data_IF_817311765913
#
_entry.id   IF_817311765913
#
_cell.length_a   1.000
_cell.length_b   1.000
_cell.length_c   1.000
_cell.angle_alpha   90.00
_cell.angle_beta   90.00
_cell.angle_gamma   90.00
#
_symmetry.space_group_name_H-M   'P 1'
#
loop_
_entity.id
_entity.type
_entity.pdbx_description
1 polymer ?
#
# COMPACT_ATOMS: atom_id res chain seq x y z
N UNK A 1 13.28 -32.37 -2.95
CA UNK A 1 14.48 -31.77 -3.44
C UNK A 1 14.22 -30.22 -2.72
N UNK A 2 14.80 -29.67 -2.35
CA UNK A 2 14.46 -27.85 -1.89
C UNK A 2 14.95 -27.09 -3.00
N UNK A 3 14.48 -26.85 -3.64
CA UNK A 3 15.13 -25.51 -4.60
C UNK A 3 14.65 -24.02 -4.35
N UNK A 4 15.97 -23.81 -3.58
CA UNK A 4 15.77 -22.21 -3.26
C UNK A 4 16.69 -21.39 -4.62
N UNK A 5 16.08 -19.98 -4.58
CA UNK A 5 16.78 -19.32 -5.77
C UNK A 5 18.17 -19.34 -5.09
N UNK A 6 19.26 -18.85 -5.86
CA UNK A 6 20.92 -18.46 -5.47
C UNK A 6 21.02 -17.77 -4.62
N UNK A 7 19.96 -16.51 -4.83
CA UNK A 7 20.04 -15.18 -4.13
C UNK A 7 18.81 -14.71 -3.16
N UNK A 8 18.66 -14.58 -1.99
CA UNK A 8 17.50 -14.42 -1.27
C UNK A 8 16.64 -13.30 -1.99
N UNK A 9 15.55 -13.16 -2.11
CA UNK A 9 14.90 -12.23 -3.22
C UNK A 9 14.95 -11.23 -2.06
N UNK A 10 14.78 -9.60 -2.54
CA UNK A 10 14.95 -8.55 -1.50
C UNK A 10 13.63 -7.81 -2.24
N UNK A 11 12.56 -7.51 -1.23
CA UNK A 11 11.78 -6.94 -1.49
C UNK A 11 11.71 -5.12 -2.26
N UNK A 12 11.18 -5.24 -2.82
CA UNK A 12 11.26 -3.50 -2.96
C UNK A 12 10.61 -2.92 -1.85
N UNK A 13 11.21 -1.20 -1.52
CA UNK A 13 10.68 -0.76 -0.27
C UNK A 13 9.19 -0.55 -0.21
N UNK A 14 8.86 0.16 -1.82
CA UNK A 14 7.47 0.26 -1.97
C UNK A 14 7.18 -0.17 -3.63
N UNK A 15 6.01 -0.23 -3.95
CA UNK A 15 5.33 0.02 -5.31
C UNK A 15 4.40 0.88 -5.39
N UNK A 16 3.77 1.42 -6.56
CA UNK A 16 2.60 2.56 -6.71
C UNK A 16 1.92 1.58 -7.78
N UNK A 17 0.67 1.37 -7.38
CA UNK A 17 -0.55 1.28 -8.05
C UNK A 17 -1.02 2.44 -8.71
N UNK A 18 -1.06 1.99 -9.82
CA UNK A 18 -2.03 3.08 -10.97
C UNK A 18 -2.93 3.05 -11.97
N UNK A 19 -3.04 1.66 -11.65
CA UNK A 19 -4.21 1.23 -12.79
C UNK A 19 -5.35 0.60 -11.94
N UNK A 20 -6.70 0.35 -12.32
CA UNK A 20 -7.74 0.01 -11.63
C UNK A 20 -7.84 -1.41 -11.54
N UNK A 21 -7.24 -1.85 -12.06
CA UNK A 21 -7.38 -3.67 -12.17
C UNK A 21 -6.81 -3.59 -10.85
N UNK A 22 -5.40 -3.57 -10.54
CA UNK A 22 -4.33 -3.95 -9.49
C UNK A 22 -4.91 -3.44 -7.94
N UNK A 23 -5.88 -2.02 -8.54
CA UNK A 23 -6.43 -1.43 -7.31
C UNK A 23 -7.82 -2.16 -6.37
N UNK A 24 -8.61 -2.24 -7.82
CA UNK A 24 -9.59 -3.84 -7.45
C UNK A 24 -9.08 -5.25 -6.91
N UNK A 25 -7.88 -5.31 -7.30
CA UNK A 25 -7.07 -6.67 -6.68
C UNK A 25 -6.59 -6.60 -5.26
N UNK A 26 -6.33 -5.11 -4.60
CA UNK A 26 -5.64 -4.45 -3.45
C UNK A 26 -6.60 -4.54 -2.32
N UNK A 27 -7.85 -4.17 -3.25
CA UNK A 27 -9.26 -3.46 -2.43
C UNK A 27 -9.92 -4.78 -1.75
N UNK A 28 -9.71 -5.54 -1.61
CA UNK A 28 -10.12 -7.38 -0.87
C UNK A 28 -9.31 -7.42 -0.22
N UNK A 29 -9.81 -7.77 1.19
CA UNK A 29 -9.73 -8.03 2.47
C UNK A 29 -9.10 -8.73 2.85
N UNK A 30 -9.45 -10.39 1.85
CA UNK A 30 -8.54 -11.87 1.90
C UNK A 30 -6.93 -11.38 1.16
N UNK A 31 -6.60 -10.67 0.04
CA UNK A 31 -5.97 -10.33 -0.60
C UNK A 31 -4.69 -9.58 0.22
N UNK A 32 -5.22 -8.53 0.82
CA UNK A 32 -4.61 -8.08 2.00
C UNK A 32 -4.25 -8.71 3.47
N UNK A 33 -4.80 -9.26 3.70
CA UNK A 33 -4.47 -10.28 4.57
C UNK A 33 -3.64 -11.41 4.53
N UNK A 34 -3.49 -11.76 2.66
CA UNK A 34 -2.32 -12.74 2.08
C UNK A 34 -0.97 -11.78 2.38
N UNK A 35 -1.29 -10.41 1.63
CA UNK A 35 -0.26 -9.73 1.68
C UNK A 35 0.75 -9.38 2.91
N UNK A 36 -0.10 -9.09 3.69
CA UNK A 36 0.52 -8.70 4.73
C UNK A 36 1.45 -10.17 5.53
N UNK A 37 0.77 -11.37 5.56
CA UNK A 37 1.38 -12.88 5.81
C UNK A 37 2.42 -13.05 4.99
N UNK A 38 2.62 -12.57 3.32
CA UNK A 38 3.58 -12.87 2.51
C UNK A 38 4.92 -11.74 2.72
N UNK A 39 4.86 -11.19 3.99
CA UNK A 39 5.79 -10.29 4.48
C UNK A 39 7.35 -10.62 4.28
N UNK A 40 6.94 -12.19 4.67
CA UNK A 40 8.02 -13.41 4.88
C UNK A 40 7.52 -14.90 3.96
N UNK A 41 8.96 -15.44 3.35
CA UNK A 41 8.37 -16.21 2.16
C UNK A 41 7.27 -17.10 3.12
N UNK A 42 6.16 -17.48 2.36
CA UNK A 42 5.20 -18.89 2.87
C UNK A 42 4.67 -19.59 1.87
N UNK A 43 4.36 -20.14 1.57
CA UNK A 43 3.68 -21.62 1.17
C UNK A 43 1.98 -21.00 1.01
N UNK A 44 0.99 -21.52 0.22
CA UNK A 44 -0.17 -21.57 0.21
C UNK A 44 -0.49 -22.01 1.60
N UNK A 45 -0.24 -23.26 1.93
CA UNK A 45 -0.86 -23.50 3.17
C UNK A 45 -0.77 -22.97 4.43
N UNK A 46 1.10 -22.83 4.22
CA UNK A 46 1.25 -21.81 5.79
C UNK A 46 0.51 -20.75 5.66
N UNK A 47 -0.24 -20.15 4.32
CA UNK A 47 -0.76 -18.63 4.57
C UNK A 47 -2.53 -19.12 4.95
N UNK A 48 -3.23 -20.31 4.60
CA UNK A 48 -3.90 -21.37 4.97
C UNK A 48 -4.13 -21.40 6.32
N UNK A 49 -3.31 -21.85 6.77
CA UNK A 49 -3.04 -22.32 8.29
C UNK A 49 -2.77 -21.17 9.17
N UNK A 50 -2.47 -20.01 8.64
CA UNK A 50 -1.79 -18.66 9.60
C UNK A 50 -3.49 -17.92 9.48
N UNK A 51 -4.23 -18.06 8.43
CA UNK A 51 -5.96 -17.29 8.47
C UNK A 51 -7.02 -18.27 8.57
N UNK A 52 -6.89 -19.10 9.12
CA UNK A 52 -8.02 -20.23 9.22
C UNK A 52 -8.79 -20.68 8.06
N UNK A 53 -8.55 -20.55 7.17
CA UNK A 53 -9.19 -20.48 5.95
C UNK A 53 -9.31 -22.00 4.79
N UNK A 54 -9.87 -22.25 4.08
CA UNK A 54 -10.00 -23.21 3.25
C UNK A 54 -8.49 -23.20 2.37
N UNK A 55 -7.69 -23.83 2.37
CA UNK A 55 -6.54 -24.02 0.73
C UNK A 55 -7.45 -23.34 -0.87
N UNK A 56 -8.54 -24.27 -0.79
CA UNK A 56 -8.75 -24.06 -2.37
C UNK A 56 -9.46 -22.09 -2.45
N UNK A 57 -9.77 -21.74 -2.00
CA UNK A 57 -9.95 -20.18 -1.57
C UNK A 57 -8.95 -19.28 -1.79
N UNK A 58 -7.87 -19.91 -1.28
CA UNK A 58 -6.34 -19.37 -1.25
C UNK A 58 -5.94 -19.28 -2.30
N UNK A 59 -6.05 -20.23 -3.07
CA UNK A 59 -4.85 -20.34 -4.33
C UNK A 59 -5.57 -19.26 -5.24
N UNK A 60 -6.88 -18.97 -5.39
CA UNK A 60 -7.70 -18.07 -6.40
C UNK A 60 -6.43 -16.52 -6.13
N UNK A 61 -6.92 -16.60 -4.94
CA UNK A 61 -6.18 -14.92 -4.62
C UNK A 61 -4.59 -14.84 -4.59
N UNK A 62 -4.15 -16.41 -4.23
CA UNK A 62 -3.16 -15.72 -4.84
C UNK A 62 -2.60 -16.01 -5.93
N UNK A 63 -3.48 -16.23 -7.04
CA UNK A 63 -2.86 -16.61 -8.45
C UNK A 63 -3.16 -14.68 -8.44
N UNK A 64 -4.22 -14.12 -8.63
CA UNK A 64 -4.55 -13.10 -8.94
C UNK A 64 -3.45 -12.15 -8.26
N UNK A 65 -2.78 -12.06 -6.74
CA UNK A 65 -2.00 -11.17 -6.48
C UNK A 65 -0.72 -11.55 -7.42
N UNK A 66 -0.28 -12.96 -7.82
CA UNK A 66 0.75 -13.28 -8.50
C UNK A 66 1.00 -12.35 -9.80
N UNK A 67 -0.83 -12.79 -10.29
CA UNK A 67 -0.67 -12.24 -11.83
C UNK A 67 -0.72 -10.57 -11.96
N UNK A 68 -0.90 -10.07 -10.84
CA UNK A 68 -0.88 -8.74 -11.30
C UNK A 68 0.82 -7.71 -10.55
N UNK A 69 1.53 -8.88 -10.05
CA UNK A 69 3.06 -8.49 -9.81
C UNK A 69 3.14 -8.36 -7.80
N UNK A 70 1.84 -8.13 -7.45
CA UNK A 70 2.42 -7.66 -5.90
C UNK A 70 2.86 -9.22 -5.34
N UNK A 71 2.74 -10.42 -5.50
CA UNK A 71 3.65 -10.90 -4.92
C UNK A 71 4.11 -11.86 -6.51
N UNK A 72 5.47 -13.10 -5.94
CA UNK A 72 6.15 -13.65 -6.71
C UNK A 72 6.67 -14.88 -6.11
N UNK A 73 7.27 -15.94 -6.93
CA UNK A 73 7.44 -17.39 -6.01
C UNK A 73 8.96 -17.15 -5.66
N UNK A 74 9.06 -17.33 -4.92
CA UNK A 74 10.80 -17.14 -4.41
C UNK A 74 11.20 -18.94 -3.65
N UNK A 75 10.91 -19.36 -3.79
CA UNK A 75 10.80 -20.83 -3.62
C UNK A 75 9.96 -21.82 -4.07
N UNK A 76 10.89 -23.27 -4.46
CA UNK A 76 10.01 -24.47 -5.03
C UNK A 76 10.42 -25.32 -3.93
N UNK A 77 9.65 -25.86 -3.33
CA UNK A 77 9.54 -27.48 -2.24
C UNK A 77 9.06 -28.51 -3.07
N UNK A 78 9.45 -29.76 -3.30
CA UNK A 78 8.87 -30.85 -3.81
C UNK A 78 9.00 -31.90 -2.51
N UNK A 79 7.62 -32.24 -1.98
CA UNK A 79 8.19 -32.98 -1.21
C UNK A 79 6.89 -34.58 -1.59
N UNK A 80 7.03 -35.82 -1.92
CA UNK A 80 6.15 -36.81 -2.04
C UNK A 80 5.63 -36.63 -3.16
N UNK A 81 6.60 -35.83 -4.39
CA UNK A 81 6.16 -35.80 -5.58
C UNK A 81 5.27 -34.31 -5.85
N UNK A 82 5.00 -33.95 -4.63
CA UNK A 82 3.91 -33.13 -4.74
C UNK A 82 5.00 -31.44 -4.90
N UNK A 83 4.21 -30.84 -5.80
CA UNK A 83 5.37 -29.29 -6.36
C UNK A 83 4.69 -28.09 -5.52
N UNK A 84 5.05 -27.71 -4.07
CA UNK A 84 4.73 -26.39 -3.42
C UNK A 84 5.38 -25.47 -3.74
N UNK A 85 5.11 -23.63 -3.93
CA UNK A 85 5.87 -22.77 -3.99
C UNK A 85 5.43 -21.78 -3.18
N UNK A 86 6.46 -21.59 -2.78
CA UNK A 86 6.87 -20.51 -1.57
C UNK A 86 6.52 -19.03 -2.37
N UNK A 87 5.44 -18.07 -1.46
CA UNK A 87 5.40 -17.21 -2.11
C UNK A 87 6.01 -15.53 -1.22
N UNK A 88 6.15 -14.69 -1.69
CA UNK A 88 6.93 -13.39 -1.19
C UNK A 88 6.07 -12.12 -1.57
N UNK A 89 5.63 -11.54 -0.89
CA UNK A 89 5.17 -9.97 -1.52
C UNK A 89 6.21 -9.35 -2.28
N UNK A 90 6.23 -8.47 -3.16
CA UNK A 90 7.36 -8.02 -4.04
C UNK A 90 7.83 -6.71 -3.53
N UNK A 91 6.72 -5.88 -2.41
CA UNK A 91 7.46 -4.09 -2.11
C UNK A 91 6.51 -5.02 -0.64
N UNK A 92 7.48 -4.00 0.41
CA UNK A 92 7.34 -3.79 1.67
C UNK A 92 5.90 -2.74 2.15
N UNK A 93 5.58 -2.07 1.11
CA UNK A 93 4.78 -1.01 0.86
C UNK A 93 3.88 -1.08 -0.17
N UNK A 94 2.33 -0.49 -0.36
CA UNK A 94 1.86 -0.55 -1.59
C UNK A 94 1.13 0.99 -1.29
N UNK A 95 1.57 1.52 -1.99
CA UNK A 95 1.02 3.23 -2.44
C UNK A 95 -0.14 3.27 -3.64
N UNK A 96 -1.00 3.75 -3.19
CA UNK A 96 -2.28 3.68 -4.41
C UNK A 96 -2.20 5.06 -5.10
N UNK A 97 -1.53 5.20 -6.30
CA UNK A 97 -1.85 6.93 -6.32
C UNK A 97 -3.26 7.10 -7.05
N UNK A 98 -4.05 7.88 -6.01
CA UNK A 98 -5.29 8.22 -5.97
C UNK A 98 -5.78 8.18 -7.53
N UNK A 99 -6.46 7.31 -7.61
CA UNK A 99 -7.31 7.56 -9.17
C UNK A 99 -8.16 8.48 -9.06
N UNK A 100 -8.56 9.08 -8.29
CA UNK A 100 -9.61 10.17 -8.66
C UNK A 100 -8.71 11.84 -9.34
N UNK A 101 -7.99 11.85 -8.92
CA UNK A 101 -7.14 12.86 -9.00
C UNK A 101 -6.39 12.54 -10.60
N UNK A 102 -6.43 11.03 -11.05
CA UNK A 102 -6.14 10.93 -12.34
C UNK A 102 -7.41 10.99 -12.91
N UNK A 103 -8.03 10.97 -12.70
CA UNK A 103 -9.61 10.94 -13.55
C UNK A 103 -9.88 9.97 -13.49
N UNK A 104 -9.79 8.60 -13.12
CA UNK A 104 -10.35 7.54 -13.26
C UNK A 104 -11.10 6.93 -12.02
N UNK A 105 -12.19 5.50 -12.77
CA UNK A 105 -13.04 5.68 -11.96
C UNK A 105 -13.11 4.70 -11.04
N UNK A 106 -12.90 4.16 -9.89
CA UNK A 106 -13.38 3.39 -9.25
C UNK A 106 -14.41 2.82 -8.66
N UNK A 107 -15.05 1.38 -8.77
CA UNK A 107 -16.55 0.93 -8.19
C UNK A 107 -16.40 1.68 -6.30
N UNK A 108 -17.69 1.88 -6.08
CA UNK A 108 -17.76 2.75 -4.48
C UNK A 108 -17.30 1.84 -4.09
N UNK A 109 -17.46 0.88 -3.82
CA UNK A 109 -17.05 -0.18 -2.72
C UNK A 109 -15.33 -0.56 -3.09
N UNK A 110 -14.97 -0.81 -3.63
CA UNK A 110 -13.80 -1.00 -3.95
C UNK A 110 -12.89 0.45 -3.34
N UNK A 111 -13.32 1.97 -3.57
CA UNK A 111 -12.47 2.75 -3.52
C UNK A 111 -12.61 2.85 -1.56
N UNK A 112 -13.49 2.30 -1.43
CA UNK A 112 -13.81 2.74 0.39
C UNK A 112 -13.27 1.24 0.93
N UNK A 113 -12.96 0.21 0.35
CA UNK A 113 -11.78 -1.15 0.79
C UNK A 113 -10.54 -0.22 0.85
N UNK A 114 -10.41 -0.11 -0.38
CA UNK A 114 -8.78 0.53 -0.82
C UNK A 114 -8.30 1.76 0.66
N UNK A 115 -9.50 2.70 0.29
CA UNK A 115 -9.34 4.27 1.40
C UNK A 115 -9.43 3.65 2.78
N UNK A 116 -10.62 2.60 3.43
CA UNK A 116 -10.25 2.10 4.46
C UNK A 116 -8.62 1.56 5.15
N UNK A 117 -8.04 1.01 4.47
CA UNK A 117 -6.99 0.22 4.61
C UNK A 117 -5.87 1.46 4.46
N UNK A 118 -5.69 2.31 3.56
CA UNK A 118 -5.05 3.36 3.51
C UNK A 118 -5.26 4.18 5.07
N UNK A 119 -6.73 4.56 5.13
CA UNK A 119 -6.43 4.86 6.88
C UNK A 119 -6.06 4.21 7.55
N UNK A 120 -6.10 3.16 7.84
CA UNK A 120 -5.77 1.76 9.01
C UNK A 120 -3.87 2.24 9.12
N UNK A 121 -3.60 2.22 7.97
CA UNK A 121 -2.02 2.35 7.91
C UNK A 121 -1.30 3.48 8.24
N UNK A 122 -2.11 4.77 7.66
CA UNK A 122 -2.31 6.05 8.26
C UNK A 122 -2.40 6.45 9.44
N UNK A 123 -3.19 5.99 10.42
CA UNK A 123 -3.27 5.59 11.63
C UNK A 123 -2.39 5.01 12.58
N UNK A 124 -1.81 3.58 12.05
CA UNK A 124 -0.81 2.86 12.87
C UNK A 124 0.35 3.38 12.43
N UNK A 125 0.92 4.57 11.71
CA UNK A 125 2.26 4.66 11.30
C UNK A 125 2.24 6.01 12.00
N UNK A 126 1.19 6.72 12.45
CA UNK A 126 0.89 7.99 12.56
C UNK A 126 0.82 7.97 14.75
N UNK A 127 0.35 6.73 14.96
CA UNK A 127 0.74 6.37 16.30
C UNK A 127 1.94 6.27 16.84
N UNK A 128 2.76 5.47 15.94
CA UNK A 128 4.09 4.86 16.22
C UNK A 128 4.92 6.26 16.19
N UNK A 129 4.95 6.93 15.22
CA UNK A 129 5.82 8.34 15.18
C UNK A 129 5.29 9.21 16.14
N UNK A 130 4.14 9.39 16.59
CA UNK A 130 3.77 10.12 18.14
C UNK A 130 4.24 9.25 19.27
N UNK A 131 4.30 8.44 19.29
CA UNK A 131 5.10 7.60 20.66
C UNK A 131 6.61 7.54 20.29
N UNK A 132 7.30 7.53 19.51
CA UNK A 132 8.64 7.38 18.99
C UNK A 132 9.23 8.77 19.44
N UNK A 133 8.69 9.98 19.02
CA UNK A 133 9.25 11.53 18.97
C UNK A 133 10.27 12.01 19.50
N UNK A 134 11.43 12.15 19.28
CA UNK A 134 11.68 13.38 20.31
C UNK A 134 11.75 14.14 21.17
N UNK A 135 12.39 13.69 22.21
CA UNK A 135 11.56 15.36 22.96
C UNK A 135 12.00 16.63 22.54
N UNK A 136 12.96 16.80 21.77
CA UNK A 136 13.24 17.94 20.95
C UNK A 136 13.66 18.04 19.48
N UNK A 137 13.49 18.55 18.83
CA UNK A 137 12.89 18.59 16.86
C UNK A 137 14.12 19.32 16.87
N UNK A 138 14.88 19.18 15.57
CA UNK A 138 15.76 20.00 14.69
C UNK A 138 15.00 21.02 13.73
N UNK A 139 14.90 21.99 13.53
CA UNK A 139 13.70 22.91 12.35
C UNK A 139 14.53 22.34 10.90
N UNK A 140 12.96 21.99 10.12
CA UNK A 140 11.83 22.01 10.20
C UNK A 140 11.56 21.20 11.13
N UNK A 141 9.75 21.28 11.87
CA UNK A 141 9.69 20.20 13.11
C UNK A 141 9.10 18.73 12.40
N UNK A 142 9.62 17.85 13.10
CA UNK A 142 9.46 16.58 12.16
C UNK A 142 8.02 15.78 13.33
N UNK A 143 7.54 16.46 14.60
CA UNK A 143 6.97 15.66 14.69
C UNK A 143 5.38 15.63 13.80
N UNK A 144 5.04 14.00 14.41
CA UNK A 144 3.84 14.04 13.67
C UNK A 144 2.74 15.24 13.72
N UNK A 145 2.24 15.41 13.22
CA UNK A 145 1.04 16.29 13.69
C UNK A 145 -0.34 16.07 12.56
N UNK A 146 -1.88 16.22 12.87
CA UNK A 146 -2.88 15.94 12.04
C UNK A 146 -3.33 17.10 12.68
N UNK A 147 -4.06 17.81 11.30
CA UNK A 147 -5.46 18.71 11.22
C UNK A 147 -6.32 18.38 10.68
N UNK A 148 -7.90 18.83 11.24
CA UNK A 148 -9.27 18.69 10.52
C UNK A 148 -9.25 20.19 9.91
N UNK A 149 -9.83 20.25 8.92
CA UNK A 149 -10.02 21.77 8.19
C UNK A 149 -11.75 21.41 7.40
N UNK A 150 -12.51 22.37 7.83
CA UNK A 150 -13.82 22.93 7.17
C UNK A 150 -13.73 24.07 6.76
N UNK A 151 -14.15 24.41 5.56
CA UNK A 151 -13.71 25.50 4.72
C UNK A 151 -14.87 25.52 3.62
N UNK A 152 -15.50 26.75 3.07
CA UNK A 152 -16.47 26.59 2.06
C UNK A 152 -15.93 27.49 0.69
N UNK A 153 -15.69 26.65 -0.71
CA UNK A 153 -15.28 27.45 -1.92
C UNK A 153 -16.35 26.99 -2.74
N UNK A 154 -16.01 28.47 -3.64
CA UNK A 154 -16.78 28.55 -4.60
C UNK A 154 -16.13 27.23 -5.87
N UNK A 155 -16.68 26.89 -7.19
CA UNK A 155 -17.00 26.14 -8.37
C UNK A 155 -15.13 26.67 -8.46
N UNK A 156 -14.79 27.67 -8.82
CA UNK A 156 -13.49 28.62 -9.22
C UNK A 156 -12.82 28.02 -8.33
N UNK A 157 -12.63 28.61 -6.97
CA UNK A 157 -11.94 28.09 -5.96
C UNK A 157 -11.44 26.75 -5.65
N UNK A 158 -12.57 25.93 -5.54
CA UNK A 158 -12.25 24.21 -5.56
C UNK A 158 -11.34 24.04 -7.16
N UNK A 159 -11.61 24.10 -7.95
CA UNK A 159 -10.68 23.51 -9.27
C UNK A 159 -9.50 24.86 -9.08
N UNK A 160 -9.11 25.62 -8.92
CA UNK A 160 -7.76 26.12 -8.24
C UNK A 160 -6.99 25.31 -7.15
N UNK A 161 -7.88 25.44 -6.03
CA UNK A 161 -7.59 24.14 -5.41
C UNK A 161 -6.90 23.01 -5.31
N UNK A 162 -7.91 22.61 -6.15
CA UNK A 162 -7.21 20.98 -6.61
C UNK A 162 -6.17 21.09 -7.19
N UNK A 163 -5.91 21.90 -8.22
CA UNK A 163 -4.75 22.13 -9.54
C UNK A 163 -3.46 22.71 -8.62
N UNK A 164 -3.51 23.50 -6.99
CA UNK A 164 -2.43 23.83 -6.68
C UNK A 164 -1.66 22.30 -6.05
N UNK A 165 -3.03 21.68 -5.22
CA UNK A 165 -2.81 20.32 -4.31
C UNK A 165 -2.12 19.10 -5.25
N UNK A 166 -2.20 19.06 -6.93
CA UNK A 166 -2.00 18.42 -7.31
C UNK A 166 -0.54 18.93 -7.86
N UNK A 167 -0.05 20.29 -8.49
CA UNK A 167 1.20 20.32 -8.60
C UNK A 167 2.00 20.28 -7.66
N UNK A 168 1.72 20.89 -5.82
CA UNK A 168 2.69 20.33 -5.14
C UNK A 168 2.91 18.89 -4.90
N UNK A 169 2.11 17.93 -5.24
CA UNK A 169 2.40 16.37 -4.73
C UNK A 169 3.36 15.72 -5.82
N UNK A 170 2.85 16.42 -6.81
CA UNK A 170 3.69 15.87 -8.10
C UNK A 170 5.35 16.39 -8.54
N UNK A 171 5.03 18.03 -6.89
CA UNK A 171 6.59 18.54 -7.21
C UNK A 171 7.24 17.66 -6.67
N UNK A 172 6.80 17.27 -5.26
CA UNK A 172 7.15 16.08 -4.30
C UNK A 172 8.16 14.87 -4.87
N UNK A 173 7.23 14.32 -5.24
CA UNK A 173 7.03 13.10 -6.22
C UNK A 173 7.95 13.32 -6.87
N UNK A 174 8.91 14.36 -7.35
CA UNK A 174 9.89 14.01 -8.50
C UNK A 174 11.01 15.00 -7.53
N UNK A 175 10.86 15.26 -6.48
CA UNK A 175 12.02 15.36 -6.11
C UNK A 175 12.27 14.12 -4.92
N UNK A 176 11.38 12.99 -4.57
CA UNK A 176 11.64 12.04 -3.96
C UNK A 176 12.27 11.67 -4.64
N UNK A 177 12.15 11.22 -6.17
CA UNK A 177 12.28 10.48 -7.48
C UNK A 177 13.77 10.84 -7.74
N UNK A 178 14.12 12.40 -7.49
CA UNK A 178 15.36 12.63 -7.72
C UNK A 178 16.15 12.41 -6.64
N UNK A 179 15.80 12.03 -5.67
CA UNK A 179 16.57 11.99 -4.19
C UNK A 179 16.80 10.35 -3.68
N UNK A 180 16.21 9.34 -4.80
CA UNK A 180 16.74 7.82 -5.06
C UNK A 180 18.28 7.39 -4.25
N UNK A 181 18.16 7.29 -2.97
CA UNK A 181 19.97 6.70 -3.00
C UNK A 181 20.51 8.09 -2.49
N UNK A 182 19.89 9.19 -1.99
CA UNK A 182 20.56 10.31 -1.27
C UNK A 182 19.90 10.42 -0.12
N UNK A 183 20.98 11.18 0.99
CA UNK A 183 20.57 10.75 2.53
C UNK A 183 19.26 11.49 2.65
N UNK A 184 18.03 11.17 3.00
CA UNK A 184 16.83 11.37 2.92
C UNK A 184 16.13 10.92 4.37
N UNK A 185 15.12 11.35 5.20
CA UNK A 185 14.49 10.63 5.93
C UNK A 185 13.38 9.99 5.36
N UNK A 186 12.16 9.10 5.27
CA UNK A 186 11.10 9.01 4.48
C UNK A 186 10.29 9.65 5.68
N UNK A 187 8.99 10.51 4.87
CA UNK A 187 8.13 11.02 5.52
C UNK A 187 6.63 10.28 4.49
N UNK A 188 5.54 10.29 5.48
CA UNK A 188 4.28 9.73 5.11
C UNK A 188 3.16 11.03 4.78
N UNK A 189 2.61 10.88 3.94
CA UNK A 189 2.13 11.97 4.05
C UNK A 189 0.47 11.74 3.60
N UNK A 190 -0.55 11.57 4.25
CA UNK A 190 -2.02 11.45 3.97
C UNK A 190 -2.77 12.77 3.57
N UNK A 191 -3.27 13.29 2.55
CA UNK A 191 -4.42 13.73 2.28
C UNK A 191 -5.85 13.68 1.68
N UNK A 192 -6.74 13.99 3.08
CA UNK A 192 -8.27 13.34 2.78
C UNK A 192 -8.99 14.62 2.23
N UNK A 193 -9.69 14.69 0.79
CA UNK A 193 -10.74 15.94 0.80
C UNK A 193 -12.01 15.37 0.07
N UNK A 194 -13.22 15.74 1.30
CA UNK A 194 -14.72 14.86 0.47
C UNK A 194 -15.41 16.11 1.10
N UNK A 195 -16.77 16.31 0.27
CA UNK A 195 -17.67 16.76 0.80
C UNK A 195 -18.31 16.20 2.05
N UNK A 196 -18.50 16.99 2.86
CA UNK A 196 -19.32 15.86 4.05
C UNK A 196 -20.80 15.53 3.78
N UNK A 197 -21.52 14.83 4.26
CA UNK A 197 -23.05 14.17 3.75
C UNK A 197 -23.88 15.23 4.85
N UNK A 198 -24.65 16.08 4.42
CA UNK A 198 -25.89 16.70 5.49
C UNK A 198 -26.38 15.71 5.54
N UNK A 199 -26.37 15.16 7.28
CA UNK A 199 -27.69 14.82 8.02
C UNK A 199 -29.15 15.66 7.39
#
# INVERSE_FOLDING_TARGET
RKFAMSEPFIPQDEIVIRDVETMKVVADEQRLKILKALREPATVKEIAAALGSNNTRLYYHVRMLEQHGLIQVVGINIESGIVEKSYQATARRILIRNPILAGAELPAASAVAIYRNLFDEARDGFAAAFANRAASEPEPPRHPFASRKSFRLTESQLTEFHARLDALIKETDRLAQVNEGLAGEPFDLLVAFYRPVQE
#
